data_IF_586842287609
#
_entry.id   IF_586842287609
#
_cell.length_a   1.000
_cell.length_b   1.000
_cell.length_c   1.000
_cell.angle_alpha   90.00
_cell.angle_beta   90.00
_cell.angle_gamma   90.00
#
_symmetry.space_group_name_H-M   'P 1'
#
loop_
_entity.id
_entity.type
_entity.pdbx_description
1 polymer ?
#
# COMPACT_ATOMS: atom_id res chain seq x y z
N UNK A 1 27.96 57.68 25.17
CA UNK A 1 28.07 57.46 23.74
C UNK A 1 28.71 56.30 23.55
N UNK A 2 29.73 55.42 24.48
CA UNK A 2 30.54 55.05 24.03
C UNK A 2 29.87 53.21 24.23
N UNK A 3 28.73 53.31 24.81
CA UNK A 3 27.73 52.06 24.90
C UNK A 3 27.07 51.60 24.00
N UNK A 4 26.83 52.99 23.19
CA UNK A 4 26.00 52.73 21.92
C UNK A 4 26.93 51.99 20.76
N UNK A 5 27.89 52.42 20.79
CA UNK A 5 29.33 52.18 19.73
C UNK A 5 29.55 50.68 19.78
N UNK A 6 29.85 49.98 21.02
CA UNK A 6 29.97 48.34 21.24
C UNK A 6 28.87 47.73 21.19
N UNK A 7 27.30 48.16 21.44
CA UNK A 7 26.35 47.18 20.84
C UNK A 7 26.16 46.86 19.36
N UNK A 8 26.48 48.20 18.70
CA UNK A 8 26.49 48.33 17.15
C UNK A 8 27.49 47.28 16.65
N UNK A 9 28.94 47.44 17.26
CA UNK A 9 30.01 46.46 17.27
C UNK A 9 29.67 45.15 16.94
N UNK A 10 28.92 44.67 18.19
CA UNK A 10 28.84 42.78 18.55
C UNK A 10 27.60 43.06 17.65
N UNK A 11 26.49 43.61 17.14
CA UNK A 11 25.69 43.29 16.28
C UNK A 11 26.44 42.72 15.01
N UNK A 12 26.91 43.92 14.44
CA UNK A 12 27.84 43.66 12.96
C UNK A 12 28.66 42.11 13.23
N UNK A 13 29.32 42.11 14.19
CA UNK A 13 30.13 40.95 14.37
C UNK A 13 29.15 39.66 14.34
N UNK A 14 27.86 39.62 15.23
CA UNK A 14 27.23 38.40 14.78
C UNK A 14 26.84 38.05 13.50
N UNK A 15 26.35 39.07 12.80
CA UNK A 15 25.76 39.07 11.50
C UNK A 15 26.73 38.36 10.41
N UNK A 16 27.99 39.18 10.49
CA UNK A 16 29.18 38.70 10.28
C UNK A 16 29.78 36.36 10.06
N UNK A 17 29.34 36.44 11.92
CA UNK A 17 29.78 34.96 12.18
C UNK A 17 28.57 33.62 11.71
N UNK A 18 27.62 34.73 10.93
CA UNK A 18 26.21 33.97 11.07
C UNK A 18 26.62 33.49 9.25
N UNK A 19 27.04 34.80 8.27
CA UNK A 19 27.58 34.22 7.30
C UNK A 19 28.51 33.49 6.30
N UNK A 20 28.80 32.80 7.63
CA UNK A 20 30.03 32.15 7.02
C UNK A 20 29.44 30.19 7.29
N UNK A 21 27.99 29.89 8.05
CA UNK A 21 27.72 29.06 8.26
C UNK A 21 27.25 28.34 6.90
N UNK A 22 26.84 28.88 6.01
CA UNK A 22 26.07 28.61 4.80
C UNK A 22 27.20 28.34 3.97
N UNK A 23 28.45 27.82 4.11
CA UNK A 23 29.45 27.72 2.71
C UNK A 23 30.02 26.23 3.45
N UNK A 24 28.97 25.48 3.56
CA UNK A 24 29.13 24.12 3.75
C UNK A 24 28.94 23.53 2.23
N UNK A 25 30.53 23.38 1.73
CA UNK A 25 30.55 23.01 0.07
C UNK A 25 29.89 21.52 0.65
N UNK A 26 28.75 21.07 -0.10
CA UNK A 26 27.69 20.00 0.16
C UNK A 26 28.35 19.28 -0.80
N UNK A 27 29.51 19.16 -1.09
CA UNK A 27 30.32 18.13 -2.32
C UNK A 27 30.27 16.70 -2.11
N UNK A 28 29.13 16.45 -2.06
CA UNK A 28 28.09 15.07 -2.28
C UNK A 28 29.15 14.39 -2.91
N UNK A 29 29.99 13.19 -2.46
CA UNK A 29 30.64 12.35 -3.11
C UNK A 29 29.70 11.64 -3.68
N UNK A 30 28.84 12.04 -4.98
CA UNK A 30 28.12 11.34 -5.93
C UNK A 30 28.69 9.75 -5.71
N UNK A 31 28.60 8.75 -5.62
CA UNK A 31 28.97 7.67 -5.72
C UNK A 31 28.46 6.98 -6.78
N UNK A 32 29.52 6.33 -7.54
CA UNK A 32 30.06 6.42 -8.87
C UNK A 32 28.93 5.08 -9.39
N UNK A 33 27.73 5.46 -9.53
CA UNK A 33 26.30 4.24 -9.31
C UNK A 33 27.31 3.29 -10.87
N UNK A 34 27.46 2.58 -10.50
CA UNK A 34 27.89 1.34 -11.39
C UNK A 34 26.47 0.77 -12.27
N UNK A 35 26.32 0.07 -13.30
CA UNK A 35 24.62 0.26 -14.18
C UNK A 35 24.20 -1.21 -13.26
N UNK A 36 24.78 -2.34 -12.55
CA UNK A 36 24.33 -2.85 -11.99
C UNK A 36 23.84 -2.78 -10.24
N UNK A 37 24.23 -1.94 -9.84
CA UNK A 37 24.15 -1.16 -8.59
C UNK A 37 22.96 -0.08 -8.84
N UNK A 38 22.46 0.37 -9.96
CA UNK A 38 21.35 1.07 -10.58
C UNK A 38 20.38 0.39 -11.38
N UNK A 39 20.57 -0.91 -11.33
CA UNK A 39 19.54 -2.29 -11.87
C UNK A 39 19.07 -2.24 -10.26
N UNK A 40 19.60 -2.77 -9.59
CA UNK A 40 19.21 -3.40 -8.33
C UNK A 40 18.27 -2.48 -7.77
N UNK A 41 19.14 -1.12 -7.27
CA UNK A 41 18.31 0.07 -6.87
C UNK A 41 16.80 0.56 -7.97
N UNK A 42 16.67 0.40 -9.18
CA UNK A 42 15.57 0.40 -9.93
C UNK A 42 14.41 -0.54 -9.52
N UNK A 43 15.39 -1.59 -9.45
CA UNK A 43 13.89 -2.76 -9.34
C UNK A 43 13.59 -3.14 -7.81
N UNK A 44 14.49 -2.38 -7.00
CA UNK A 44 13.95 -2.59 -5.42
C UNK A 44 12.86 -1.45 -5.29
N UNK A 45 13.16 -0.29 -5.67
CA UNK A 45 12.61 1.65 -5.11
C UNK A 45 11.57 1.85 -6.22
N UNK A 46 11.18 1.28 -7.27
CA UNK A 46 10.73 1.55 -8.71
C UNK A 46 9.12 1.51 -8.12
N UNK A 47 8.34 2.49 -8.03
CA UNK A 47 7.10 2.69 -8.01
C UNK A 47 5.63 1.76 -8.88
N UNK A 48 6.18 1.36 -10.39
CA UNK A 48 5.33 0.53 -10.75
C UNK A 48 5.54 -0.56 -10.79
N UNK A 49 6.68 -1.03 -10.02
CA UNK A 49 7.10 -2.32 -9.93
C UNK A 49 6.95 -3.14 -8.88
N UNK A 50 6.42 -2.19 -7.77
CA UNK A 50 6.03 -1.96 -6.79
C UNK A 50 3.92 -1.99 -6.61
N UNK A 51 3.77 -1.31 -7.41
CA UNK A 51 2.96 -1.70 -7.75
C UNK A 51 2.03 -3.03 -8.28
N UNK A 52 3.35 -3.21 -9.17
CA UNK A 52 2.97 -4.16 -10.23
C UNK A 52 3.21 -6.04 -9.20
N UNK A 53 3.79 -6.07 -8.00
CA UNK A 53 4.01 -6.82 -7.36
C UNK A 53 2.66 -7.25 -6.17
N UNK A 54 2.42 -5.99 -5.62
CA UNK A 54 1.12 -5.97 -5.55
C UNK A 54 -0.07 -6.66 -5.96
N UNK A 55 -0.68 -6.07 -7.32
CA UNK A 55 -1.43 -6.51 -8.10
C UNK A 55 -1.67 -8.20 -8.11
N UNK A 56 0.51 -8.91 -8.43
CA UNK A 56 0.74 -9.84 -8.13
C UNK A 56 0.67 -10.73 -6.80
N UNK A 57 0.27 -10.28 -5.91
CA UNK A 57 0.21 -11.08 -4.38
C UNK A 57 -1.62 -10.84 -4.29
N UNK A 58 -2.04 -9.96 -4.91
CA UNK A 58 -3.67 -9.23 -5.00
C UNK A 58 -4.62 -10.97 -5.91
N UNK A 59 -3.98 -10.90 -6.86
CA UNK A 59 -4.26 -12.47 -7.77
C UNK A 59 -3.97 -13.51 -7.33
N UNK A 60 -2.89 -13.60 -6.39
CA UNK A 60 -2.80 -14.95 -5.69
C UNK A 60 -3.90 -15.10 -4.70
N UNK A 61 -4.05 -13.50 -3.34
CA UNK A 61 -4.97 -14.29 -2.72
C UNK A 61 -6.39 -14.58 -3.07
N UNK A 62 -6.62 -13.82 -4.53
CA UNK A 62 -8.01 -14.27 -5.06
C UNK A 62 -7.94 -15.53 -5.42
N UNK A 63 -7.41 -16.45 -5.86
CA UNK A 63 -6.68 -17.58 -6.15
C UNK A 63 -7.33 -18.41 -4.82
N UNK A 64 -6.54 -18.27 -3.34
CA UNK A 64 -6.80 -18.89 -2.55
C UNK A 64 -8.10 -18.67 -1.90
N UNK A 65 -8.55 -17.27 -2.47
CA UNK A 65 -10.43 -16.94 -2.10
C UNK A 65 -11.63 -18.24 -3.13
N UNK A 66 -10.74 -18.03 -4.47
CA UNK A 66 -11.25 -18.79 -4.77
C UNK A 66 -11.72 -20.87 -4.65
N UNK A 67 -10.80 -20.88 -4.10
CA UNK A 67 -10.59 -22.46 -3.62
C UNK A 67 -11.17 -22.60 -2.08
N UNK A 68 -11.42 -21.86 -2.07
CA UNK A 68 -12.16 -22.17 -0.36
C UNK A 68 -13.89 -22.32 -0.31
N UNK A 69 -13.82 -23.53 0.49
CA UNK A 69 -15.60 -24.20 0.41
C UNK A 69 -16.48 -23.05 0.88
N UNK A 70 -17.28 -22.69 0.21
CA UNK A 70 -18.40 -22.13 1.55
C UNK A 70 -18.77 -22.53 3.29
N UNK A 71 -18.64 -21.59 3.91
CA UNK A 71 -19.16 -21.56 5.20
C UNK A 71 -20.28 -21.16 5.71
N UNK A 72 -20.59 -21.54 6.87
CA UNK A 72 -22.14 -21.53 7.59
C UNK A 72 -22.12 -20.73 8.29
N UNK A 73 -23.03 -20.02 7.89
CA UNK A 73 -23.21 -18.23 8.87
C UNK A 73 -24.24 -18.79 9.07
N UNK A 74 -24.36 -18.06 10.16
CA UNK A 74 -24.82 -18.16 11.44
C UNK A 74 -25.47 -16.30 11.97
N UNK A 75 -26.74 -16.00 11.68
CA UNK A 75 -27.07 -14.25 11.86
C UNK A 75 -28.43 -14.84 13.01
N UNK A 76 -28.41 -13.95 13.77
CA UNK A 76 -29.14 -13.64 15.04
C UNK A 76 -29.77 -12.05 14.38
N UNK A 77 -31.34 -12.24 14.76
CA UNK A 77 -31.72 -10.83 14.28
C UNK A 77 -32.53 -10.33 15.23
N UNK A 78 -32.53 -9.46 16.21
CA UNK A 78 -33.38 -8.88 17.41
C UNK A 78 -34.44 -7.85 16.80
N UNK A 79 -35.51 -7.62 16.56
CA UNK A 79 -36.44 -6.70 16.36
C UNK A 79 -37.43 -6.27 17.10
N UNK A 80 -38.38 -5.29 17.41
CA UNK A 80 -39.01 -4.94 18.08
C UNK A 80 -38.75 -4.76 19.91
N UNK A 81 -37.22 -4.66 19.74
CA UNK A 81 -36.50 -3.95 20.99
C UNK A 81 -36.47 -2.51 21.24
N UNK A 82 -37.53 -2.00 22.29
CA UNK A 82 -37.64 -1.19 22.85
C UNK A 82 -39.14 -0.60 22.00
N UNK A 83 -40.01 -0.69 21.50
CA UNK A 83 -41.33 -0.45 21.22
C UNK A 83 -41.77 0.18 22.30
N UNK A 84 -43.15 1.38 21.84
CA UNK A 84 -43.70 2.01 22.76
C UNK A 84 -44.99 1.65 22.92
N UNK A 85 -46.12 1.84 23.88
CA UNK A 85 -47.24 1.17 23.52
C UNK A 85 -47.18 0.07 24.73
N UNK A 86 -48.13 -0.68 24.25
CA UNK A 86 -48.71 -2.23 24.60
C UNK A 86 -47.53 -3.28 24.27
N UNK A 87 -46.39 -2.94 23.49
CA UNK A 87 -45.29 -3.70 22.90
C UNK A 87 -44.41 -3.47 23.46
N UNK A 88 -44.41 -2.46 24.45
CA UNK A 88 -43.01 -1.86 25.10
C UNK A 88 -42.10 -2.72 25.91
N UNK A 89 -40.69 -2.73 25.92
CA UNK A 89 -39.85 -3.60 26.80
C UNK A 89 -39.43 -4.61 25.45
N UNK A 90 -39.11 -6.17 26.49
CA UNK A 90 -38.96 -7.55 25.98
C UNK A 90 -39.77 -7.75 25.50
N UNK A 91 -40.95 -7.48 25.81
CA UNK A 91 -42.60 -8.55 26.11
C UNK A 91 -42.60 -8.34 24.11
N UNK A 92 -42.59 -7.38 23.22
CA UNK A 92 -42.45 -7.54 22.11
C UNK A 92 -41.46 -7.78 21.11
N UNK A 93 -40.79 -8.05 21.44
CA UNK A 93 -39.13 -8.51 21.07
C UNK A 93 -39.81 -9.89 20.11
N UNK A 94 -39.17 -9.79 19.03
CA UNK A 94 -39.18 -11.00 18.31
C UNK A 94 -37.24 -11.03 17.87
N UNK A 95 -37.03 -12.09 18.78
CA UNK A 95 -35.73 -12.99 18.11
C UNK A 95 -35.85 -13.73 16.74
N UNK A 96 -35.11 -13.98 16.25
CA UNK A 96 -34.49 -14.82 14.85
C UNK A 96 -33.19 -14.95 14.86
N UNK A 97 -33.31 -16.75 14.93
CA UNK A 97 -32.06 -17.84 14.70
C UNK A 97 -31.71 -17.99 13.16
N UNK A 98 -31.36 -17.79 12.33
CA UNK A 98 -31.17 -18.26 10.83
C UNK A 98 -29.62 -18.76 10.42
N UNK A 99 -29.60 -20.13 10.28
CA UNK A 99 -28.21 -20.78 10.14
C UNK A 99 -28.27 -21.43 8.21
N UNK A 100 -27.40 -20.87 7.69
CA UNK A 100 -27.71 -20.71 6.23
C UNK A 100 -26.08 -21.36 5.99
N UNK A 101 -26.05 -22.08 4.86
CA UNK A 101 -25.05 -22.53 3.86
C UNK A 101 -25.50 -22.44 2.35
N UNK A 102 -24.25 -22.23 1.59
CA UNK A 102 -24.68 -22.19 0.42
C UNK A 102 -23.69 -23.16 0.03
N UNK A 103 -24.53 -24.31 -0.60
CA UNK A 103 -23.90 -25.20 -1.20
C UNK A 103 -23.68 -25.22 -2.63
N UNK A 104 -22.19 -25.32 -3.22
CA UNK A 104 -21.61 -25.35 -4.56
C UNK A 104 -20.91 -26.47 -5.03
N UNK A 105 -21.27 -26.22 -6.33
CA UNK A 105 -20.84 -27.97 -7.04
C UNK A 105 -19.40 -27.59 -7.38
N UNK A 106 -18.91 -28.96 -6.91
CA UNK A 106 -16.98 -28.83 -7.42
C UNK A 106 -16.91 -27.92 -8.94
N UNK A 107 -17.86 -28.18 -9.76
CA UNK A 107 -17.89 -27.48 -11.16
C UNK A 107 -17.73 -26.46 -11.11
N UNK A 108 -18.58 -25.74 -10.59
CA UNK A 108 -18.36 -24.35 -10.01
C UNK A 108 -17.31 -23.78 -9.53
N UNK A 109 -16.76 -24.66 -8.38
CA UNK A 109 -15.71 -24.35 -7.82
C UNK A 109 -13.95 -24.18 -8.73
N UNK A 110 -13.75 -25.33 -9.55
CA UNK A 110 -13.06 -25.57 -10.18
C UNK A 110 -13.19 -24.21 -11.44
N UNK A 111 -14.42 -23.90 -12.21
CA UNK A 111 -14.60 -23.13 -13.28
C UNK A 111 -13.69 -21.05 -12.10
N UNK A 112 -14.42 -21.07 -10.91
CA UNK A 112 -13.84 -20.09 -10.36
C UNK A 112 -12.35 -20.22 -10.16
N UNK A 113 -11.70 -20.67 -9.86
CA UNK A 113 -10.19 -21.69 -10.00
C UNK A 113 -9.37 -21.31 -11.17
N UNK A 114 -10.04 -21.71 -12.31
CA UNK A 114 -9.46 -21.45 -13.75
C UNK A 114 -9.59 -20.42 -14.11
N UNK A 115 -10.90 -19.55 -13.84
CA UNK A 115 -10.44 -18.21 -13.78
C UNK A 115 -9.71 -17.37 -12.99
N UNK A 116 -9.70 -18.18 -11.67
CA UNK A 116 -8.52 -16.99 -10.66
C UNK A 116 -6.75 -17.39 -10.92
N UNK A 117 -6.49 -18.37 -11.48
CA UNK A 117 -5.57 -18.76 -12.14
C UNK A 117 -5.12 -18.17 -13.35
N UNK A 118 -5.86 -17.57 -14.44
CA UNK A 118 -5.66 -17.12 -15.17
C UNK A 118 -5.39 -15.98 -15.07
N UNK A 119 -6.08 -15.00 -13.78
CA UNK A 119 -5.82 -13.60 -13.49
C UNK A 119 -4.39 -13.45 -13.37
N UNK A 120 -4.17 -14.68 -12.26
CA UNK A 120 -2.67 -14.52 -11.41
C UNK A 120 -1.55 -15.08 -13.00
N UNK A 121 -2.06 -15.68 -13.76
CA UNK A 121 -0.79 -15.85 -14.92
C UNK A 121 -0.94 -14.57 -15.50
N UNK A 122 -1.98 -13.38 -15.47
CA UNK A 122 -2.02 -12.11 -16.44
C UNK A 122 -1.23 -11.12 -15.78
N UNK A 123 -1.20 -11.50 -14.37
CA UNK A 123 -0.74 -10.16 -12.97
C UNK A 123 0.96 -10.28 -13.38
N UNK A 124 1.35 -11.54 -13.49
CA UNK A 124 3.04 -12.14 -13.33
C UNK A 124 3.38 -11.97 -15.15
N UNK A 125 2.88 -11.99 -15.89
CA UNK A 125 3.57 -11.17 -17.04
C UNK A 125 3.27 -9.73 -16.90
N UNK A 126 2.18 -9.35 -16.38
CA UNK A 126 2.30 -7.65 -16.21
C UNK A 126 3.63 -7.10 -15.22
N UNK A 127 3.82 -7.61 -14.62
CA UNK A 127 4.98 -7.58 -13.47
C UNK A 127 6.21 -7.96 -14.54
N UNK A 128 6.24 -9.29 -15.13
CA UNK A 128 7.75 -9.35 -15.70
C UNK A 128 7.98 -7.71 -17.18
N UNK A 129 6.45 -7.87 -17.78
CA UNK A 129 6.87 -6.54 -18.64
C UNK A 129 7.29 -5.98 -17.45
N UNK A 130 6.70 -4.85 -16.88
CA UNK A 130 6.95 -3.55 -16.07
C UNK A 130 8.31 -3.68 -15.69
N UNK A 131 9.10 -4.70 -15.39
CA UNK A 131 10.38 -4.73 -14.77
C UNK A 131 11.49 -5.05 -15.93
N UNK A 132 10.81 -5.37 -17.32
CA UNK A 132 11.71 -5.11 -18.54
C UNK A 132 11.75 -3.69 -18.78
N UNK A 133 10.51 -3.20 -18.93
CA UNK A 133 10.56 -1.79 -19.03
C UNK A 133 11.17 -0.53 -17.81
N UNK A 134 11.25 -0.90 -17.00
CA UNK A 134 12.27 -0.47 -15.83
C UNK A 134 13.50 -0.62 -16.47
N UNK A 135 14.13 -1.48 -16.36
CA UNK A 135 15.46 -2.29 -16.97
C UNK A 135 15.61 -1.19 -18.21
N UNK A 136 14.88 -1.58 -19.09
CA UNK A 136 15.22 -0.94 -20.99
C UNK A 136 15.77 0.89 -20.37
N UNK A 137 14.55 1.49 -19.96
CA UNK A 137 14.27 2.81 -19.47
C UNK A 137 16.06 3.31 -19.24
N UNK A 138 15.98 2.42 -17.80
CA UNK A 138 17.37 2.73 -17.31
C UNK A 138 18.68 2.43 -18.15
N UNK A 139 19.04 1.20 -18.93
CA UNK A 139 19.78 1.36 -19.89
C UNK A 139 19.50 2.45 -21.07
N UNK A 140 18.80 3.11 -21.42
CA UNK A 140 18.40 4.03 -21.86
C UNK A 140 19.25 4.92 -21.66
N UNK A 141 19.10 5.62 -20.36
CA UNK A 141 19.88 7.05 -19.73
C UNK A 141 20.54 6.71 -19.07
N UNK A 142 21.35 5.45 -19.00
CA UNK A 142 22.68 5.46 -18.17
C UNK A 142 23.50 5.49 -19.38
N UNK A 143 23.46 5.42 -20.59
CA UNK A 143 24.25 5.77 -21.54
C UNK A 143 24.41 7.14 -22.29
#
# INVERSE_FOLDING_TARGET
>A
MLESILSRFLILWLILAISQSYAQDDSRDVPNLTLPQAAALVLERNPHLQSAKYGRNAAEAQLRAASMKPQWSVSMDVEDFLGTGPLSGFDGSQSTLRLSRIFQSEESRSGRMAVASAIGGQANNLFEAERLDALSLLAKRFI
#
